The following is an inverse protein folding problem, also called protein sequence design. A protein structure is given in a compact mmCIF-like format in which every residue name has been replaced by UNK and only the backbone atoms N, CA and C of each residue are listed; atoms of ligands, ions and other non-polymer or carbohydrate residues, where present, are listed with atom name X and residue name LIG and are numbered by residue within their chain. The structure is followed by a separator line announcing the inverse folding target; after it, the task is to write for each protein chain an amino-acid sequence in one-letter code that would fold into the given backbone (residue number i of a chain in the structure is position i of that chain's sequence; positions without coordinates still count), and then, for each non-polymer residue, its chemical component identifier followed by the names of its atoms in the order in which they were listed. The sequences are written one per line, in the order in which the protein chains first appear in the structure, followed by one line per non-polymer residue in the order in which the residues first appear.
data_IF_946672708930
#
_entry.id   IF_946672708930
#
_cell.length_a   1.000
_cell.length_b   1.000
_cell.length_c   1.000
_cell.angle_alpha   90.00
_cell.angle_beta   90.00
_cell.angle_gamma   90.00
#
_symmetry.space_group_name_H-M   'P 1'
#
loop_
_entity.id
_entity.type
_entity.pdbx_description
1 polymer ?
#
# COMPACT_ATOMS: atom_id res chain seq x y z
N UNK A 1 -58.20 5.09 -33.92
CA UNK A 1 -57.26 5.22 -32.54
C UNK A 1 -56.26 4.19 -32.60
N UNK A 2 -54.71 4.44 -32.64
CA UNK A 2 -53.61 3.33 -32.20
C UNK A 2 -52.54 3.62 -32.97
N UNK A 3 -51.63 4.48 -33.00
CA UNK A 3 -50.39 4.62 -33.28
C UNK A 3 -49.52 3.73 -33.16
N UNK A 4 -48.79 3.04 -34.06
CA UNK A 4 -47.89 2.72 -34.62
C UNK A 4 -46.46 2.78 -34.05
N UNK A 5 -46.43 1.81 -32.89
CA UNK A 5 -44.78 2.04 -32.24
C UNK A 5 -44.17 1.28 -33.27
N UNK A 6 -43.18 2.56 -33.46
CA UNK A 6 -41.62 2.19 -34.64
C UNK A 6 -40.74 1.91 -33.37
N UNK A 7 -39.90 0.88 -33.28
CA UNK A 7 -38.68 0.69 -32.34
C UNK A 7 -37.50 1.49 -32.56
N UNK A 8 -37.44 2.29 -31.38
CA UNK A 8 -35.82 3.02 -31.29
C UNK A 8 -34.73 2.20 -30.67
N UNK A 9 -33.83 1.44 -31.93
CA UNK A 9 -32.67 1.55 -31.98
C UNK A 9 -31.68 2.29 -32.91
N UNK A 10 -31.66 3.28 -31.41
CA UNK A 10 -30.45 3.87 -31.31
C UNK A 10 -29.58 3.13 -31.06
N UNK A 11 -28.61 2.87 -32.04
CA UNK A 11 -26.87 2.54 -31.50
C UNK A 11 -26.26 3.91 -31.04
N UNK A 12 -25.10 3.17 -30.10
CA UNK A 12 -24.33 3.88 -29.42
C UNK A 12 -23.05 3.85 -30.57
N UNK A 13 -23.02 4.61 -31.97
CA UNK A 13 -22.00 5.18 -32.05
C UNK A 13 -21.24 6.02 -31.17
N UNK A 14 -20.44 5.53 -30.82
CA UNK A 14 -19.20 6.48 -30.51
C UNK A 14 -18.63 7.13 -31.57
N UNK A 15 -19.28 8.49 -31.38
CA UNK A 15 -18.36 9.08 -32.36
C UNK A 15 -16.95 9.82 -31.69
N UNK A 16 -16.60 8.93 -32.33
CA UNK A 16 -14.42 9.14 -32.17
C UNK A 16 -14.64 10.48 -32.74
N UNK A 17 -14.03 11.33 -31.99
CA UNK A 17 -13.84 12.81 -32.39
C UNK A 17 -12.93 12.88 -33.45
N UNK A 18 -13.53 13.30 -34.47
CA UNK A 18 -12.67 13.28 -35.50
C UNK A 18 -11.44 14.53 -35.63
N UNK A 19 -10.81 14.51 -34.46
CA UNK A 19 -10.12 15.70 -34.40
C UNK A 19 -9.02 16.29 -35.86
N UNK A 20 -9.37 17.16 -36.77
CA UNK A 20 -8.96 17.21 -38.24
C UNK A 20 -7.49 18.37 -37.15
N UNK A 21 -6.41 18.03 -37.50
CA UNK A 21 -4.93 17.83 -37.56
C UNK A 21 -4.71 19.25 -37.57
N UNK A 22 -5.18 20.41 -37.93
CA UNK A 22 -5.48 22.10 -38.66
C UNK A 22 -6.51 22.72 -37.78
N UNK A 23 -6.63 22.44 -37.30
CA UNK A 23 -7.95 23.31 -36.39
C UNK A 23 -6.77 24.51 -35.12
N UNK A 24 -6.43 25.59 -35.57
CA UNK A 24 -5.63 26.40 -34.80
C UNK A 24 -5.99 27.11 -33.66
N UNK A 25 -7.50 27.00 -33.23
CA UNK A 25 -8.22 27.46 -32.08
C UNK A 25 -8.86 26.68 -30.90
N UNK A 26 -8.74 25.27 -31.14
CA UNK A 26 -7.98 24.42 -29.97
C UNK A 26 -6.70 23.63 -29.22
N UNK A 27 -6.24 24.61 -29.24
CA UNK A 27 -4.84 23.93 -27.92
C UNK A 27 -5.43 22.39 -27.25
N UNK A 28 -4.40 21.52 -27.56
CA UNK A 28 -4.41 20.20 -27.00
C UNK A 28 -4.39 20.39 -25.24
N UNK A 29 -5.09 19.77 -24.99
CA UNK A 29 -4.81 19.76 -22.96
C UNK A 29 -3.50 19.31 -22.57
N UNK A 30 -2.97 20.29 -21.96
CA UNK A 30 -2.01 19.94 -21.55
C UNK A 30 -1.68 18.50 -21.23
N UNK A 31 -0.58 18.02 -21.20
CA UNK A 31 -0.22 16.09 -21.40
C UNK A 31 -0.26 16.43 -19.73
N UNK A 32 -1.32 15.70 -19.42
CA UNK A 32 -1.36 14.94 -17.66
C UNK A 32 -0.37 14.69 -17.32
N UNK A 33 0.54 15.49 -16.45
CA UNK A 33 1.57 15.27 -15.84
C UNK A 33 1.59 14.33 -14.56
N UNK A 34 1.66 12.70 -14.96
CA UNK A 34 1.28 11.76 -13.85
C UNK A 34 2.08 12.58 -12.55
N UNK A 35 1.98 12.69 -11.41
CA UNK A 35 2.39 12.78 -10.03
C UNK A 35 3.46 11.52 -10.29
N UNK A 36 4.70 11.99 -9.41
CA UNK A 36 5.39 10.67 -9.21
C UNK A 36 4.61 10.39 -7.70
N UNK A 37 5.22 8.41 -7.46
CA UNK A 37 4.40 8.62 -6.21
C UNK A 37 5.58 8.85 -5.35
N UNK A 38 5.05 8.62 -3.96
CA UNK A 38 5.82 9.05 -3.04
C UNK A 38 6.48 7.71 -2.79
N UNK A 39 7.70 8.30 -2.55
CA UNK A 39 8.82 7.55 -1.87
C UNK A 39 8.94 7.39 -0.87
N UNK A 40 9.18 5.93 0.23
CA UNK A 40 9.26 6.10 1.60
C UNK A 40 10.34 5.63 2.27
N UNK A 41 11.22 6.10 3.09
CA UNK A 41 12.49 5.57 3.33
C UNK A 41 12.09 5.23 4.95
N UNK A 42 12.61 3.95 5.28
CA UNK A 42 12.58 3.14 6.58
C UNK A 42 12.89 4.02 7.62
N UNK A 43 12.96 4.99 7.72
CA UNK A 43 13.06 6.48 8.83
C UNK A 43 11.86 7.16 8.56
N UNK A 44 11.38 7.41 7.51
CA UNK A 44 10.09 8.06 7.38
C UNK A 44 8.81 6.80 7.53
N UNK A 45 9.23 5.84 7.13
CA UNK A 45 8.09 4.82 7.99
C UNK A 45 8.11 4.86 9.50
N UNK A 46 9.32 4.69 10.21
CA UNK A 46 9.41 4.98 11.29
C UNK A 46 8.57 5.95 11.94
N UNK A 47 8.83 7.26 11.37
CA UNK A 47 8.17 8.33 11.87
C UNK A 47 6.93 8.12 11.99
N UNK A 48 6.08 7.69 10.25
CA UNK A 48 4.61 7.61 10.59
C UNK A 48 4.21 6.98 11.79
N UNK A 49 4.86 5.49 11.66
CA UNK A 49 4.40 4.29 12.93
C UNK A 49 4.36 4.89 14.71
N UNK A 50 5.73 5.70 14.64
CA UNK A 50 5.96 6.46 15.86
C UNK A 50 4.39 7.65 16.07
N UNK A 51 4.16 8.42 15.11
CA UNK A 51 2.84 9.50 14.92
C UNK A 51 1.93 8.72 15.52
N UNK A 52 1.78 7.96 14.84
CA UNK A 52 0.10 6.78 15.24
C UNK A 52 0.12 5.97 16.52
N UNK A 53 1.28 5.38 16.87
CA UNK A 53 1.39 5.20 18.25
C UNK A 53 1.16 6.21 19.42
N UNK A 54 1.68 7.25 18.99
CA UNK A 54 1.33 8.16 20.13
C UNK A 54 -0.17 9.12 19.34
N UNK A 55 -0.95 8.56 18.68
CA UNK A 55 -2.32 8.80 18.56
C UNK A 55 -3.33 7.81 18.69
N UNK A 56 -2.30 6.20 19.55
CA UNK A 56 -3.45 5.03 19.13
C UNK A 56 -4.97 5.63 20.29
N UNK A 57 -5.05 6.55 20.81
CA UNK A 57 -6.14 6.81 21.59
C UNK A 57 -7.66 7.13 20.90
N UNK A 58 -6.91 7.55 19.43
CA UNK A 58 -7.93 8.34 18.94
C UNK A 58 -8.52 7.32 17.03
N UNK A 59 -7.35 5.95 17.32
CA UNK A 59 -8.08 4.92 16.47
C UNK A 59 -9.20 4.22 17.29
N UNK A 60 -10.35 3.69 16.15
CA UNK A 60 -11.27 3.25 16.60
C UNK A 60 -10.97 1.56 16.56
N UNK A 61 -12.27 1.12 16.12
CA UNK A 61 -11.72 -0.50 16.33
C UNK A 61 -10.75 -1.14 14.81
N UNK A 62 -9.32 -0.69 15.58
CA UNK A 62 -8.10 -1.34 14.60
C UNK A 62 -8.01 0.11 13.31
N UNK A 63 -8.86 0.85 13.04
CA UNK A 63 -8.35 1.86 12.21
C UNK A 63 -8.63 3.57 12.27
N UNK A 64 -8.17 4.91 11.89
CA UNK A 64 -7.56 5.53 12.13
C UNK A 64 -8.70 6.55 11.43
N UNK A 65 -9.32 7.41 12.04
CA UNK A 65 -9.93 8.62 11.43
C UNK A 65 -9.70 9.51 10.22
N UNK A 66 -10.36 9.97 9.40
CA UNK A 66 -9.61 10.66 8.34
C UNK A 66 -8.74 11.97 9.07
N UNK A 67 -9.29 12.81 10.42
CA UNK A 67 -8.67 13.61 11.13
C UNK A 67 -7.46 13.27 11.05
N UNK A 68 -7.40 11.87 11.67
CA UNK A 68 -5.80 11.67 12.15
C UNK A 68 -4.72 11.68 11.11
N UNK A 69 -5.62 10.94 10.19
CA UNK A 69 -4.75 10.63 8.57
C UNK A 69 -4.21 12.29 8.25
N UNK A 70 -5.10 13.35 8.31
CA UNK A 70 -4.78 14.69 8.21
C UNK A 70 -3.67 15.30 8.87
N UNK A 71 -3.93 14.99 9.80
CA UNK A 71 -2.24 15.49 11.01
C UNK A 71 -1.57 14.48 10.58
N UNK A 72 -1.29 13.39 10.69
CA UNK A 72 -0.27 12.47 10.27
C UNK A 72 0.76 13.18 8.60
N UNK A 73 -0.38 13.67 8.15
CA UNK A 73 0.47 14.12 6.61
C UNK A 73 0.62 15.16 7.05
N UNK A 74 -0.08 16.25 7.80
CA UNK A 74 1.19 17.39 8.41
C UNK A 74 2.22 17.19 8.82
N UNK A 75 2.13 16.30 9.99
CA UNK A 75 3.65 16.13 10.42
C UNK A 75 4.67 15.75 9.99
N UNK A 76 4.16 14.56 8.21
CA UNK A 76 5.27 13.87 7.58
C UNK A 76 5.62 15.13 7.03
N UNK A 77 4.91 16.43 6.09
CA UNK A 77 4.93 16.90 5.88
C UNK A 77 6.33 18.01 6.26
N UNK A 78 6.29 18.43 7.63
CA UNK A 78 6.72 19.14 8.56
C UNK A 78 8.30 18.61 8.59
N UNK A 79 8.29 17.23 9.22
CA UNK A 79 9.62 16.36 9.52
C UNK A 79 10.23 15.89 8.30
N UNK A 80 9.85 15.32 7.13
CA UNK A 80 10.32 14.81 5.92
C UNK A 80 9.83 15.58 4.45
N UNK A 81 10.00 16.85 4.43
CA UNK A 81 9.65 17.95 3.55
C UNK A 81 9.93 16.46 2.13
N UNK A 82 9.01 16.72 1.30
CA UNK A 82 9.71 16.08 -0.16
C UNK A 82 10.75 16.82 -1.07
N UNK A 83 11.48 15.82 -1.43
CA UNK A 83 13.16 16.58 -2.22
C UNK A 83 11.70 16.86 -3.36
N UNK A 84 13.30 17.38 -4.37
CA UNK A 84 12.31 17.64 -5.78
C UNK A 84 11.93 16.58 -6.75
N UNK A 85 12.16 15.22 -6.08
CA UNK A 85 11.83 13.95 -6.96
C UNK A 85 10.47 13.80 -6.56
N UNK A 86 10.40 13.85 -5.45
CA UNK A 86 9.39 12.76 -4.40
C UNK A 86 7.78 13.99 -4.45
N UNK A 87 6.93 13.12 -4.18
CA UNK A 87 5.40 13.34 -3.86
C UNK A 87 5.29 13.89 -2.28
N UNK A 88 4.13 14.85 -2.10
CA UNK A 88 4.34 14.82 -0.88
C UNK A 88 3.47 13.59 -0.10
N UNK A 89 3.79 13.22 1.10
CA UNK A 89 3.33 12.25 1.71
C UNK A 89 1.73 12.79 2.42
N UNK A 90 0.90 12.88 1.22
CA UNK A 90 -0.72 12.89 1.90
C UNK A 90 -1.01 12.17 2.58
N UNK A 91 -2.33 12.68 3.16
CA UNK A 91 -3.07 11.67 4.33
C UNK A 91 -3.18 10.65 3.56
N UNK A 92 -3.92 10.19 2.16
CA UNK A 92 -4.02 8.51 1.21
C UNK A 92 -2.72 8.24 1.23
N UNK A 93 -1.49 8.79 1.38
CA UNK A 93 -0.36 7.72 0.74
C UNK A 93 -0.08 7.55 2.45
N UNK A 94 -0.06 8.35 3.17
CA UNK A 94 0.28 7.60 4.58
C UNK A 94 -1.05 6.40 5.48
N UNK A 95 -2.03 6.71 5.12
CA UNK A 95 -3.38 5.49 5.21
C UNK A 95 -2.76 4.40 4.25
N UNK A 96 -1.95 4.29 2.96
CA UNK A 96 -1.99 3.13 2.15
C UNK A 96 -0.68 2.70 2.70
N UNK A 97 0.00 3.75 3.51
CA UNK A 97 1.51 3.30 3.72
C UNK A 97 1.61 2.05 4.93
N UNK A 98 0.51 2.97 5.65
CA UNK A 98 0.40 2.05 7.03
C UNK A 98 -0.85 0.47 6.96
N UNK A 99 -1.47 0.68 5.84
CA UNK A 99 -1.74 -0.90 5.13
C UNK A 99 -0.91 -1.52 4.71
N UNK A 100 -0.06 -1.00 4.03
CA UNK A 100 1.17 -2.18 3.27
C UNK A 100 1.31 -2.85 4.23
N UNK A 101 2.08 -1.70 5.48
CA UNK A 101 2.90 -1.95 6.75
C UNK A 101 2.41 -2.97 7.69
N UNK A 102 0.88 -3.18 7.94
CA UNK A 102 0.23 -3.87 8.20
C UNK A 102 0.24 -5.23 7.68
N UNK A 103 0.19 -5.47 6.20
CA UNK A 103 0.03 -6.78 5.33
C UNK A 103 1.66 -7.02 5.41
N UNK A 104 2.71 -6.62 5.48
CA UNK A 104 4.41 -7.26 6.02
C UNK A 104 4.00 -7.79 7.16
N UNK A 105 3.49 -6.65 8.15
CA UNK A 105 3.93 -7.69 9.45
C UNK A 105 3.25 -9.45 9.47
N UNK A 106 1.45 -9.39 8.97
CA UNK A 106 0.99 -10.53 9.26
C UNK A 106 1.66 -11.95 7.95
N UNK A 107 2.57 -11.01 7.08
CA UNK A 107 3.15 -12.33 6.15
C UNK A 107 4.30 -12.61 6.96
N UNK A 108 5.01 -11.96 7.85
CA UNK A 108 6.44 -12.16 8.71
C UNK A 108 5.21 -13.15 9.69
N UNK A 109 4.80 -12.34 10.80
CA UNK A 109 3.90 -13.19 11.89
C UNK A 109 3.78 -14.65 11.32
N UNK A 110 3.01 -14.72 10.16
CA UNK A 110 3.02 -16.04 9.77
C UNK A 110 3.94 -16.67 9.31
N UNK A 111 5.21 -15.96 8.97
CA UNK A 111 6.52 -17.26 8.36
C UNK A 111 6.97 -17.23 9.68
N UNK A 112 6.96 -16.57 11.06
CA UNK A 112 7.47 -17.14 12.07
C UNK A 112 6.85 -18.13 13.01
N UNK A 113 5.08 -17.88 12.43
CA UNK A 113 4.75 -19.25 12.97
C UNK A 113 4.60 -20.41 12.28
N UNK A 114 4.91 -20.72 10.98
CA UNK A 114 4.81 -21.57 10.39
C UNK A 114 6.61 -22.22 10.42
N UNK A 115 7.31 -21.22 10.64
CA UNK A 115 8.75 -21.62 10.80
C UNK A 115 9.49 -22.21 11.85
N UNK A 116 9.10 -23.03 12.34
CA UNK A 116 9.69 -24.38 13.41
C UNK A 116 10.59 -24.69 12.72
N UNK A 117 11.20 -24.01 11.52
CA UNK A 117 12.32 -24.48 10.69
C UNK A 117 12.95 -23.33 10.12
N UNK A 118 12.30 -22.54 10.33
CA UNK A 118 13.32 -21.26 9.59
C UNK A 118 13.90 -20.18 10.65
N UNK A 119 14.93 -19.62 11.02
CA UNK A 119 15.54 -18.89 12.10
C UNK A 119 15.35 -17.05 11.26
N UNK A 120 14.12 -17.18 11.17
CA UNK A 120 13.64 -15.63 10.90
C UNK A 120 14.22 -14.53 11.71
N UNK A 121 14.73 -13.44 11.38
CA UNK A 121 15.78 -12.54 12.00
C UNK A 121 14.83 -11.06 11.59
N UNK A 122 14.65 -10.24 12.67
CA UNK A 122 13.69 -8.88 11.80
C UNK A 122 14.49 -7.93 10.67
N UNK A 123 16.24 -8.26 11.59
CA UNK A 123 16.93 -7.54 10.40
C UNK A 123 16.98 -8.08 9.33
N UNK A 124 17.29 -9.46 9.32
CA UNK A 124 18.49 -10.00 8.57
C UNK A 124 17.13 -11.05 7.43
N UNK A 125 15.78 -10.95 7.84
CA UNK A 125 14.92 -11.75 7.36
C UNK A 125 14.62 -13.54 7.45
N UNK A 126 14.30 -14.36 6.66
CA UNK A 126 14.24 -15.74 6.73
C UNK A 126 15.44 -16.26 7.09
N UNK A 127 16.49 -15.96 6.12
CA UNK A 127 18.38 -16.35 6.01
C UNK A 127 18.35 -17.06 5.61
N UNK A 128 17.58 -17.42 4.61
CA UNK A 128 17.63 -18.85 3.45
C UNK A 128 18.74 -19.12 3.13
N UNK A 129 19.62 -20.23 3.36
CA UNK A 129 20.83 -20.85 3.05
C UNK A 129 20.43 -21.65 1.60
N UNK A 130 21.22 -22.57 0.91
CA UNK A 130 21.18 -23.34 0.38
C UNK A 130 20.37 -24.73 1.23
N UNK A 131 20.83 -24.72 2.30
CA UNK A 131 20.64 -26.25 2.78
C UNK A 131 19.45 -26.21 3.07
N UNK A 132 18.23 -24.84 3.03
CA UNK A 132 16.79 -24.61 3.44
C UNK A 132 16.00 -24.14 2.54
N UNK A 133 16.61 -23.77 0.78
CA UNK A 133 15.61 -23.27 -0.36
C UNK A 133 14.28 -24.41 -0.83
N UNK A 134 14.84 -24.89 -0.71
CA UNK A 134 13.71 -26.11 -0.66
C UNK A 134 12.31 -25.94 0.16
N UNK A 135 12.51 -26.10 1.17
CA UNK A 135 11.49 -25.33 2.19
C UNK A 135 11.33 -23.94 1.92
N UNK A 136 11.83 -22.86 1.50
CA UNK A 136 11.17 -21.87 0.86
C UNK A 136 10.26 -21.77 -0.42
N UNK A 137 11.19 -23.05 -1.23
CA UNK A 137 10.22 -22.96 -2.28
C UNK A 137 8.84 -23.89 -2.08
N UNK A 138 9.00 -25.06 -1.31
CA UNK A 138 7.52 -25.67 -0.57
C UNK A 138 6.66 -24.59 -0.27
N UNK A 139 7.36 -23.73 0.44
CA UNK A 139 6.21 -22.95 1.28
C UNK A 139 6.00 -21.69 0.45
N UNK A 140 6.54 -20.97 -0.45
CA UNK A 140 6.38 -20.14 -1.34
C UNK A 140 5.32 -21.10 -2.45
N UNK A 141 5.53 -22.33 -2.94
CA UNK A 141 4.96 -22.92 -3.40
C UNK A 141 3.33 -23.36 -3.12
N UNK A 142 3.25 -24.09 -2.27
CA UNK A 142 1.99 -24.48 -1.24
C UNK A 142 1.02 -23.49 -0.94
N UNK A 143 1.75 -22.14 -0.63
CA UNK A 143 1.39 -21.20 -0.19
C UNK A 143 0.91 -19.94 -1.56
N UNK A 144 1.12 -20.57 -2.55
CA UNK A 144 1.43 -19.04 -3.98
C UNK A 144 -0.04 -18.58 -3.79
N UNK A 145 -0.81 -18.84 -3.78
CA UNK A 145 -2.19 -18.26 -3.70
C UNK A 145 -2.77 -17.06 -2.46
N UNK A 146 -1.54 -17.45 -1.45
CA UNK A 146 -2.09 -17.08 0.12
C UNK A 146 -1.21 -15.75 0.15
N UNK A 147 0.01 -16.21 0.56
CA UNK A 147 1.55 -15.34 0.58
C UNK A 147 2.23 -14.79 -0.14
N UNK A 148 1.93 -14.33 -1.37
CA UNK A 148 2.67 -13.23 -2.01
C UNK A 148 3.54 -12.52 -1.43
N UNK A 149 2.78 -11.70 -0.69
CA UNK A 149 3.30 -10.38 0.57
C UNK A 149 4.46 -10.77 0.78
N UNK A 150 4.81 -12.13 1.65
CA UNK A 150 5.73 -12.95 2.41
C UNK A 150 7.15 -12.83 1.29
N UNK A 151 6.71 -13.04 -0.27
CA UNK A 151 7.90 -12.97 -1.06
C UNK A 151 9.36 -11.33 -0.59
N UNK A 152 9.47 -10.37 -0.61
CA UNK A 152 9.85 -9.77 -0.07
C UNK A 152 11.15 -9.83 1.26
N UNK A 153 10.45 -10.42 1.89
CA UNK A 153 11.32 -11.02 3.57
C UNK A 153 11.94 -12.44 3.50
N UNK A 154 12.60 -12.73 2.00
CA UNK A 154 13.04 -14.09 1.87
C UNK A 154 14.45 -13.79 3.22
N UNK A 155 14.94 -12.58 2.30
CA UNK A 155 16.56 -12.37 2.88
C UNK A 155 16.60 -10.87 3.09
N UNK A 156 15.21 -10.21 3.11
CA UNK A 156 15.15 -8.82 3.71
C UNK A 156 14.23 -8.91 5.34
N UNK A 157 15.14 -8.48 6.28
CA UNK A 157 13.87 -8.21 7.04
C UNK A 157 13.19 -7.18 7.36
N UNK A 158 12.20 -7.17 8.17
CA UNK A 158 11.06 -5.88 8.83
C UNK A 158 11.25 -5.14 9.98
N UNK A 159 12.34 -4.25 10.26
CA UNK A 159 12.60 -3.91 11.18
C UNK A 159 11.15 -2.79 11.81
N UNK A 160 10.33 -2.71 11.03
CA UNK A 160 8.92 -2.42 11.38
C UNK A 160 8.31 -2.91 12.33
N UNK A 161 8.55 -4.48 12.17
CA UNK A 161 7.53 -5.61 13.06
C UNK A 161 6.88 -5.49 14.37
N UNK A 162 8.07 -4.70 15.53
CA UNK A 162 7.39 -4.09 16.71
C UNK A 162 6.23 -2.83 17.08
N UNK A 163 6.59 -2.02 16.17
CA UNK A 163 6.37 -0.96 16.01
C UNK A 163 4.80 -0.87 15.68
N UNK A 164 4.66 -1.87 14.52
CA UNK A 164 3.26 -2.10 13.87
C UNK A 164 2.23 -3.15 14.65
N UNK A 165 3.24 -3.78 15.34
CA UNK A 165 2.05 -4.83 16.49
C UNK A 165 1.81 -4.02 17.82
N UNK A 166 2.09 -3.01 17.58
CA UNK A 166 1.97 -2.36 18.96
C UNK A 166 0.67 -1.61 18.61
N UNK A 167 0.56 -1.07 17.34
CA UNK A 167 -0.52 -0.62 16.53
C UNK A 167 -2.14 -1.44 15.96
N UNK A 168 -1.35 -2.58 16.09
CA UNK A 168 -2.92 -3.20 15.93
C UNK A 168 -3.54 -3.78 17.15
N UNK A 169 -5.19 -3.80 16.94
CA UNK A 169 -5.77 -4.04 18.03
C UNK A 169 -5.49 -4.87 18.66
N UNK A 170 -4.92 -5.38 19.85
CA UNK A 170 -5.09 -6.25 21.00
C UNK A 170 -6.03 -7.23 20.79
N UNK A 171 -5.73 -8.49 19.58
CA UNK A 171 -6.74 -9.51 20.05
C UNK A 171 -6.29 -9.79 21.61
N UNK A 172 -7.57 -9.67 22.63
CA UNK A 172 -7.62 -10.06 23.45
C UNK A 172 -6.88 -11.71 24.29
N UNK A 173 -5.76 -11.73 24.36
CA UNK A 173 -5.77 -13.11 25.10
C UNK A 173 -6.45 -13.07 26.15
N UNK A 174 -7.66 -13.36 26.33
CA UNK A 174 -8.63 -14.04 27.13
C UNK A 174 -8.12 -15.69 27.13
#
# INVERSE_FOLDING_TARGET
MSGSSAGSTRSLRSHGLTINPLDPWNPLPPPRTRKKAAVWTTEEEGALLDFLASHLSQAGDGNFKKATWNTAAAHMAHNHPPGPDNSDKTAESCERKFKALKKSYYAVANLKSVASGFAYDNEHGAMISLDNADLWDRYVKVMYQAHKDAKPFRNSGFPHFASVELLLPSHGRG
#
